data_IF_859171234859
#
_entry.id   IF_859171234859
#
_cell.length_a   1.000
_cell.length_b   1.000
_cell.length_c   1.000
_cell.angle_alpha   90.00
_cell.angle_beta   90.00
_cell.angle_gamma   90.00
#
_symmetry.space_group_name_H-M   'P 1'
#
loop_
_entity.id
_entity.type
_entity.pdbx_description
1 polymer ?
#
# COMPACT_ATOMS: atom_id res chain seq x y z
N UNK A 1 67.03 -8.34 21.63
CA UNK A 1 67.02 -8.09 20.29
C UNK A 1 64.99 -8.25 20.10
N UNK A 2 64.56 -7.04 20.07
CA UNK A 2 63.28 -6.91 19.30
C UNK A 2 62.15 -7.45 19.92
N UNK A 3 61.22 -7.12 20.84
CA UNK A 3 59.69 -7.06 20.47
C UNK A 3 58.88 -7.22 19.85
N UNK A 4 57.84 -7.76 19.83
CA UNK A 4 56.20 -7.94 19.08
C UNK A 4 54.89 -8.14 19.77
N UNK A 5 54.55 -6.95 20.56
CA UNK A 5 53.33 -6.28 20.12
C UNK A 5 52.18 -7.51 20.17
N UNK A 6 51.38 -6.62 21.21
CA UNK A 6 49.49 -7.21 20.81
C UNK A 6 49.18 -5.85 20.08
N UNK A 7 47.96 -6.68 19.07
CA UNK A 7 47.36 -5.58 18.32
C UNK A 7 45.57 -6.07 18.77
N UNK A 8 44.85 -5.58 19.34
CA UNK A 8 43.34 -5.62 19.89
C UNK A 8 43.02 -5.21 18.13
N UNK A 9 42.19 -6.35 17.41
CA UNK A 9 41.15 -5.92 16.26
C UNK A 9 39.90 -6.13 17.04
N UNK A 10 39.70 -5.13 17.32
CA UNK A 10 38.04 -4.52 17.34
C UNK A 10 37.33 -4.77 16.30
N UNK A 11 36.72 -5.85 16.30
CA UNK A 11 35.45 -6.46 15.60
C UNK A 11 34.25 -5.61 15.65
N UNK A 12 34.19 -4.39 14.52
CA UNK A 12 33.01 -3.55 14.52
C UNK A 12 31.85 -4.35 13.66
N UNK A 13 30.80 -5.14 14.87
CA UNK A 13 29.96 -5.95 14.53
C UNK A 13 28.80 -4.72 14.12
N UNK A 14 28.91 -4.20 12.63
CA UNK A 14 27.96 -3.76 11.93
C UNK A 14 26.72 -4.26 11.71
N UNK A 15 25.54 -4.81 12.78
CA UNK A 15 24.88 -5.16 12.18
C UNK A 15 23.74 -4.67 11.33
N UNK A 16 23.43 -5.43 10.61
CA UNK A 16 22.30 -4.29 9.61
C UNK A 16 21.16 -4.50 10.58
N UNK A 17 20.83 -3.62 10.40
CA UNK A 17 19.31 -3.13 11.47
C UNK A 17 18.42 -3.67 10.45
N UNK A 18 18.15 -5.04 9.91
CA UNK A 18 17.44 -5.48 8.99
C UNK A 18 16.16 -5.38 9.86
N UNK A 19 15.19 -3.67 9.34
CA UNK A 19 13.85 -3.79 9.37
C UNK A 19 13.00 -4.99 9.28
N UNK A 20 13.00 -6.07 9.13
CA UNK A 20 12.06 -7.10 9.37
C UNK A 20 10.43 -6.16 9.49
N UNK A 21 10.20 -5.58 8.21
CA UNK A 21 8.12 -5.19 8.54
C UNK A 21 7.87 -6.49 8.87
N UNK A 22 6.86 -6.56 9.84
CA UNK A 22 6.25 -7.17 10.63
C UNK A 22 5.00 -8.03 9.43
N UNK A 23 5.54 -9.35 8.76
CA UNK A 23 4.45 -10.13 8.57
C UNK A 23 3.38 -10.28 8.62
N UNK A 24 2.35 -9.66 8.27
CA UNK A 24 1.11 -9.25 8.84
C UNK A 24 -0.08 -10.37 7.96
N UNK A 25 0.26 -11.60 8.64
CA UNK A 25 -0.59 -12.68 8.35
C UNK A 25 -1.86 -13.20 8.28
N UNK A 26 -2.35 -12.28 7.87
CA UNK A 26 -4.32 -12.44 7.13
C UNK A 26 -4.43 -10.84 6.80
N UNK A 27 -5.91 -11.10 6.69
CA UNK A 27 -6.45 -9.89 5.56
C UNK A 27 -6.44 -8.37 6.85
N UNK A 28 -5.42 -7.45 6.59
CA UNK A 28 -5.26 -6.79 7.20
C UNK A 28 -6.70 -5.79 7.65
N UNK A 29 -7.10 -5.52 8.47
CA UNK A 29 -8.08 -4.32 9.16
C UNK A 29 -7.81 -3.27 9.03
N UNK A 30 -7.97 -2.04 8.21
CA UNK A 30 -7.46 -1.05 8.36
C UNK A 30 -8.78 0.23 8.57
N UNK A 31 -8.54 0.88 9.65
CA UNK A 31 -9.12 2.51 9.36
C UNK A 31 -8.26 2.93 9.40
N UNK A 32 -9.18 4.21 7.71
CA UNK A 32 -9.26 5.26 7.71
C UNK A 32 -9.68 6.43 7.36
N UNK A 33 -9.23 7.25 8.27
CA UNK A 33 -10.57 8.37 8.68
C UNK A 33 -10.28 9.81 8.12
N UNK A 34 -11.31 10.23 7.50
CA UNK A 34 -10.73 11.72 7.05
C UNK A 34 -10.37 12.62 8.22
N UNK A 35 -9.47 13.43 6.94
CA UNK A 35 -8.32 14.97 7.96
C UNK A 35 -7.17 14.24 9.29
N UNK A 36 -7.55 13.26 8.99
CA UNK A 36 -6.18 12.41 10.59
C UNK A 36 -5.32 12.15 9.47
N UNK A 37 -3.84 12.22 10.34
CA UNK A 37 -2.39 11.38 9.59
C UNK A 37 -2.84 10.02 10.12
N UNK A 38 -3.23 9.77 11.52
CA UNK A 38 -3.58 8.47 12.14
C UNK A 38 -4.77 7.88 11.55
N UNK A 39 -3.99 6.23 11.29
CA UNK A 39 -5.25 4.94 10.50
C UNK A 39 -5.02 3.86 11.70
N UNK A 40 -5.39 3.07 11.89
CA UNK A 40 -5.30 1.86 12.10
C UNK A 40 -5.03 0.54 11.55
N UNK A 41 -4.24 -0.15 11.54
CA UNK A 41 -4.25 -1.50 10.95
C UNK A 41 -4.06 -2.59 11.93
N UNK A 42 -5.13 -3.43 12.11
CA UNK A 42 -5.22 -4.41 12.83
C UNK A 42 -4.82 -4.21 14.53
N UNK A 43 -5.67 -2.80 14.66
CA UNK A 43 -5.89 -2.24 15.79
C UNK A 43 -4.57 -1.61 16.24
N UNK A 44 -3.42 -1.56 15.51
CA UNK A 44 -3.01 -0.75 15.65
C UNK A 44 -2.45 0.45 15.11
N UNK A 45 -1.81 1.41 15.80
CA UNK A 45 -1.82 3.01 15.32
C UNK A 45 -0.70 3.20 13.83
N UNK A 46 -1.26 3.28 12.91
CA UNK A 46 -0.60 3.74 11.34
C UNK A 46 -0.40 5.02 11.43
N UNK A 47 0.39 5.22 10.93
CA UNK A 47 1.05 7.16 10.37
C UNK A 47 0.89 6.81 8.78
N UNK A 48 -0.14 7.70 8.25
CA UNK A 48 -0.34 7.85 7.17
C UNK A 48 0.48 9.26 7.07
N UNK A 49 0.99 9.18 5.64
CA UNK A 49 1.96 10.61 5.48
C UNK A 49 1.18 11.65 4.83
N UNK A 50 0.33 11.42 4.21
CA UNK A 50 -0.77 12.20 4.15
C UNK A 50 -2.04 12.50 4.10
N UNK A 51 -2.86 13.02 5.07
CA UNK A 51 -4.32 12.44 6.00
C UNK A 51 -5.26 12.60 4.30
N UNK A 52 -6.09 11.51 4.86
CA UNK A 52 -7.58 11.37 3.88
C UNK A 52 -7.92 12.38 3.52
N UNK A 53 -8.41 12.76 2.48
CA UNK A 53 -9.28 13.81 1.93
C UNK A 53 -10.73 13.20 2.22
N UNK A 54 -12.34 13.76 2.51
CA UNK A 54 -13.53 13.28 2.55
C UNK A 54 -14.08 14.37 1.44
N UNK A 55 -14.03 14.36 -0.12
CA UNK A 55 -14.50 15.77 -0.94
C UNK A 55 -15.46 14.81 -1.99
N UNK A 56 -16.44 15.70 -2.20
CA UNK A 56 -17.46 15.26 -2.79
C UNK A 56 -18.33 14.35 -2.60
N UNK A 57 -18.06 13.44 -1.08
CA UNK A 57 -18.74 12.24 -1.07
C UNK A 57 -17.71 10.86 -1.12
N UNK A 58 -16.42 11.23 -1.66
CA UNK A 58 -15.61 10.50 -2.11
C UNK A 58 -14.44 10.43 -0.96
N UNK A 59 -13.68 9.49 0.28
CA UNK A 59 -12.94 9.61 1.17
C UNK A 59 -11.68 9.14 0.12
N UNK A 60 -10.55 9.92 0.05
CA UNK A 60 -9.43 9.90 -0.85
C UNK A 60 -8.46 9.69 -0.25
N UNK A 61 -7.25 8.65 -0.30
CA UNK A 61 -6.11 8.21 0.49
C UNK A 61 -5.06 8.36 -0.76
N UNK A 62 -3.84 8.87 -0.31
CA UNK A 62 -2.66 8.54 -0.81
C UNK A 62 -2.58 7.03 -0.90
N UNK A 63 -2.26 6.58 -2.52
CA UNK A 63 -2.11 5.54 -2.76
C UNK A 63 -1.22 4.85 -2.21
N UNK A 64 0.34 5.34 -2.07
CA UNK A 64 1.51 4.93 -1.10
C UNK A 64 0.85 4.37 0.18
N UNK A 65 -0.15 5.31 1.43
CA UNK A 65 -0.12 4.91 2.41
C UNK A 65 -1.45 4.19 2.84
N UNK A 66 -2.52 3.59 1.54
CA UNK A 66 -3.11 2.58 1.64
C UNK A 66 -2.26 1.08 1.01
N UNK A 67 -1.58 1.43 0.35
CA UNK A 67 -0.39 0.40 -0.18
C UNK A 67 -0.07 -0.43 1.00
N UNK A 68 0.59 0.87 1.82
CA UNK A 68 1.40 0.01 3.35
C UNK A 68 0.39 -0.21 4.36
N UNK A 69 -0.77 0.42 4.15
CA UNK A 69 -1.73 -0.29 5.51
C UNK A 69 -2.53 -1.58 4.88
N UNK A 70 -2.81 -1.88 3.62
CA UNK A 70 -2.79 -3.13 2.91
C UNK A 70 -2.24 -4.21 3.21
N UNK A 71 -0.56 -3.85 3.06
CA UNK A 71 0.47 -4.75 3.29
C UNK A 71 0.44 -5.01 1.39
N UNK A 72 0.03 -4.09 1.05
CA UNK A 72 0.98 -4.37 -0.51
C UNK A 72 1.99 -3.11 -0.59
N UNK A 73 2.87 -3.22 -1.46
CA UNK A 73 4.27 -2.42 -2.39
C UNK A 73 3.31 -1.64 -3.59
N UNK A 74 4.26 -0.30 -3.49
CA UNK A 74 3.94 0.46 -4.62
C UNK A 74 4.98 0.68 -5.30
N UNK A 75 4.86 0.68 -6.82
CA UNK A 75 5.71 1.39 -7.75
C UNK A 75 5.30 2.77 -8.05
N UNK A 76 5.84 3.46 -8.76
CA UNK A 76 5.91 4.77 -9.42
C UNK A 76 6.52 4.54 -10.76
N UNK A 77 5.86 5.58 -12.05
CA UNK A 77 6.16 5.55 -13.15
C UNK A 77 6.29 7.14 -13.54
N UNK A 78 7.24 7.69 -13.68
CA UNK A 78 6.88 9.33 -14.09
C UNK A 78 6.96 9.78 -15.29
N UNK A 79 6.73 8.63 -16.38
CA UNK A 79 6.28 9.01 -17.82
C UNK A 79 5.02 8.93 -17.39
N UNK A 80 4.26 8.01 -17.10
CA UNK A 80 2.73 7.82 -17.64
C UNK A 80 1.97 8.39 -16.29
N UNK A 81 2.79 8.75 -15.04
CA UNK A 81 2.11 8.95 -13.66
C UNK A 81 1.53 8.46 -13.34
N UNK A 82 1.62 7.10 -13.17
CA UNK A 82 1.28 6.29 -12.65
C UNK A 82 1.78 5.23 -11.19
N UNK A 83 0.66 5.08 -10.45
CA UNK A 83 1.26 4.19 -9.38
C UNK A 83 0.61 2.87 -9.90
N UNK A 84 1.80 1.68 -9.48
CA UNK A 84 1.35 0.73 -9.73
C UNK A 84 1.33 -0.37 -8.47
N UNK A 85 0.02 -0.47 -7.64
CA UNK A 85 0.18 -1.26 -6.38
C UNK A 85 -0.02 -2.98 -6.74
N UNK A 86 0.80 -3.77 -6.08
CA UNK A 86 1.12 -4.88 -5.92
C UNK A 86 0.74 -5.42 -5.02
N UNK A 87 0.06 -6.19 -4.31
CA UNK A 87 -0.47 -7.23 -3.27
C UNK A 87 -0.38 -8.93 -3.48
N UNK A 88 0.25 -9.13 -3.10
CA UNK A 88 0.63 -11.09 -2.81
C UNK A 88 -0.36 -11.50 -1.82
N UNK A 89 -1.28 -12.42 -1.94
CA UNK A 89 -2.22 -13.29 -0.81
C UNK A 89 -2.09 -14.89 -1.46
N UNK A 90 -1.13 -15.40 -0.55
CA UNK A 90 -1.07 -16.72 -0.51
C UNK A 90 -0.60 -16.89 -2.15
N UNK A 91 -0.99 -17.84 -3.01
CA UNK A 91 -0.42 -17.88 -3.85
C UNK A 91 -0.74 -17.15 -5.48
N UNK A 92 -1.46 -15.73 -4.98
CA UNK A 92 -2.11 -15.24 -6.11
C UNK A 92 -1.32 -13.55 -5.84
N UNK A 93 -1.27 -12.94 -6.86
CA UNK A 93 -0.72 -11.65 -7.19
C UNK A 93 -1.74 -10.52 -7.44
N UNK A 94 -2.30 -9.64 -7.21
CA UNK A 94 -2.93 -8.74 -7.50
C UNK A 94 -2.12 -7.34 -7.96
N UNK A 95 -2.18 -6.79 -9.19
CA UNK A 95 -1.61 -5.49 -9.81
C UNK A 95 -2.53 -4.56 -9.79
N UNK A 96 -2.41 -3.63 -9.56
CA UNK A 96 -3.94 -2.64 -9.78
C UNK A 96 -2.46 -0.75 -9.98
N UNK A 97 -2.83 -0.78 -11.78
CA UNK A 97 -2.52 0.38 -12.24
C UNK A 97 -3.40 1.55 -12.19
N UNK A 98 -3.06 2.38 -10.94
CA UNK A 98 -3.73 3.72 -11.27
C UNK A 98 -2.91 4.98 -11.97
N UNK A 99 -3.40 5.84 -12.98
CA UNK A 99 -2.84 6.70 -13.89
C UNK A 99 -3.61 8.36 -13.06
N UNK A 100 -2.55 8.94 -12.97
CA UNK A 100 -3.07 10.70 -12.41
C UNK A 100 -4.29 10.69 -13.42
N UNK A 101 -5.46 11.51 -13.12
CA UNK A 101 -6.67 11.78 -14.24
C UNK A 101 -7.41 10.61 -14.08
N UNK A 102 -6.92 9.70 -14.17
CA UNK A 102 -8.01 8.64 -14.80
C UNK A 102 -8.96 8.11 -13.46
N UNK A 103 -9.98 7.59 -14.23
CA UNK A 103 -11.65 7.25 -13.43
C UNK A 103 -11.56 6.19 -13.60
N UNK A 104 -10.55 4.75 -14.04
CA UNK A 104 -10.22 3.44 -13.50
C UNK A 104 -9.06 3.03 -13.26
N UNK A 105 -8.99 1.78 -12.73
CA UNK A 105 -7.87 0.90 -12.66
C UNK A 105 -7.60 0.04 -13.22
N UNK A 106 -6.83 -0.58 -14.05
CA UNK A 106 -6.65 -1.76 -14.40
C UNK A 106 -5.45 -2.70 -13.32
N UNK A 107 -6.97 -3.58 -13.26
CA UNK A 107 -6.73 -4.77 -12.19
C UNK A 107 -5.81 -5.75 -13.04
N UNK A 108 -4.62 -6.49 -12.52
CA UNK A 108 -4.08 -7.84 -12.99
C UNK A 108 -3.89 -9.14 -11.81
N UNK A 109 -4.84 -9.91 -11.82
CA UNK A 109 -4.94 -11.04 -11.15
C UNK A 109 -4.19 -12.26 -11.76
N UNK A 110 -2.76 -12.87 -11.00
CA UNK A 110 -2.30 -13.54 -11.40
C UNK A 110 -1.79 -14.39 -10.43
N UNK A 111 -1.34 -15.56 -10.94
CA UNK A 111 -0.29 -16.57 -9.96
C UNK A 111 0.98 -15.73 -9.30
N UNK A 112 1.42 -15.66 -8.08
CA UNK A 112 2.46 -15.28 -7.27
C UNK A 112 3.58 -15.62 -7.87
N UNK A 113 4.89 -15.01 -7.51
CA UNK A 113 5.89 -15.14 -8.23
C UNK A 113 6.69 -16.49 -8.14
N UNK A 114 6.96 -17.26 -9.10
CA UNK A 114 7.69 -18.26 -9.33
C UNK A 114 6.57 -19.22 -8.85
N UNK A 115 5.32 -19.35 -9.68
CA UNK A 115 3.96 -19.96 -9.70
C UNK A 115 3.78 -20.21 -10.78
N UNK A 116 4.11 -21.32 -12.07
CA UNK A 116 3.48 -20.98 -13.56
C UNK A 116 2.42 -20.50 -13.38
N UNK A 117 2.28 -19.91 -14.69
CA UNK A 117 0.62 -19.30 -15.42
C UNK A 117 0.24 -20.32 -15.80
N UNK A 118 -1.06 -20.76 -14.83
CA UNK A 118 -2.18 -21.33 -15.12
C UNK A 118 -3.41 -20.42 -15.63
N UNK A 119 -3.69 -18.81 -14.99
CA UNK A 119 -4.86 -18.22 -15.33
C UNK A 119 -4.41 -16.71 -14.69
N UNK A 120 -4.63 -15.79 -16.00
CA UNK A 120 -4.22 -14.35 -16.17
C UNK A 120 -5.25 -13.99 -16.10
N UNK A 121 -6.33 -13.06 -15.26
CA UNK A 121 -6.93 -12.21 -15.79
C UNK A 121 -6.85 -10.58 -15.61
N UNK A 122 -7.25 -9.85 -16.70
CA UNK A 122 -7.07 -8.40 -16.34
C UNK A 122 -8.49 -7.89 -16.87
N UNK A 123 -8.55 -6.82 -16.45
CA UNK A 123 -9.98 -5.91 -15.93
C UNK A 123 -10.00 -4.57 -15.69
N UNK A 124 -10.95 -4.31 -16.07
CA UNK A 124 -10.74 -2.56 -15.80
C UNK A 124 -11.99 -2.62 -15.26
N UNK A 125 -11.70 -1.66 -13.61
CA UNK A 125 -12.33 -1.60 -12.34
C UNK A 125 -12.97 0.04 -12.71
N UNK A 126 -13.98 0.36 -12.85
CA UNK A 126 -14.10 1.97 -12.74
C UNK A 126 -13.61 2.86 -11.33
N UNK A 127 -13.40 3.44 -11.10
CA UNK A 127 -13.64 4.76 -10.21
C UNK A 127 -14.85 5.01 -9.67
N UNK A 128 -16.00 5.59 -8.85
CA UNK A 128 -16.74 6.57 -8.91
C UNK A 128 -15.68 8.15 -8.49
N UNK A 129 -15.10 8.59 -8.60
CA UNK A 129 -14.29 9.88 -9.04
C UNK A 129 -12.56 8.90 -9.37
N UNK A 130 -12.08 10.21 -9.98
CA UNK A 130 -10.68 10.06 -10.72
C UNK A 130 -9.56 10.10 -9.72
N UNK A 131 -8.76 9.42 -10.08
CA UNK A 131 -7.66 9.30 -9.38
C UNK A 131 -6.20 10.52 -9.69
N UNK A 132 -6.51 11.65 -8.69
CA UNK A 132 -6.14 13.10 -8.52
C UNK A 132 -4.36 13.32 -7.87
N UNK A 133 -3.47 13.76 -8.58
CA UNK A 133 -2.09 14.03 -8.18
C UNK A 133 -2.47 15.47 -7.22
N UNK A 134 -2.15 15.47 -5.86
CA UNK A 134 -2.42 16.25 -4.98
C UNK A 134 -1.24 16.55 -4.17
N UNK A 135 -0.47 17.34 -4.23
CA UNK A 135 1.00 17.72 -3.33
C UNK A 135 1.80 17.12 -3.52
N UNK A 136 2.05 16.69 -5.01
CA UNK A 136 3.24 15.48 -5.08
C UNK A 136 2.60 14.11 -4.88
N UNK A 137 1.22 13.61 -4.53
CA UNK A 137 0.90 12.29 -4.02
C UNK A 137 -0.55 11.89 -4.79
N UNK A 138 -0.11 10.68 -5.61
CA UNK A 138 -1.58 10.41 -6.01
C UNK A 138 -2.53 9.70 -5.08
N UNK A 139 -3.54 10.56 -4.95
CA UNK A 139 -4.24 10.32 -4.30
C UNK A 139 -5.71 9.57 -4.81
N UNK A 140 -6.30 8.41 -4.77
CA UNK A 140 -7.69 7.71 -5.22
C UNK A 140 -8.55 7.67 -4.24
N UNK A 141 -9.65 7.28 -4.41
CA UNK A 141 -11.13 6.82 -3.99
C UNK A 141 -10.50 5.57 -2.94
N UNK A 142 -10.57 5.69 -1.87
CA UNK A 142 -10.50 4.45 -0.86
C UNK A 142 -10.48 3.23 -1.03
N UNK A 143 -12.42 3.07 -0.99
CA UNK A 143 -13.29 2.03 -1.70
C UNK A 143 -13.09 1.35 -2.91
N UNK A 144 -13.35 2.11 -4.04
CA UNK A 144 -12.94 1.14 -5.41
C UNK A 144 -11.53 0.78 -5.46
N UNK A 145 -10.91 1.09 -4.98
CA UNK A 145 -9.31 0.78 -4.64
C UNK A 145 -8.91 -0.29 -4.08
N UNK A 146 -9.33 -0.45 -2.76
CA UNK A 146 -9.57 -1.32 -1.82
C UNK A 146 -10.34 -2.48 -2.48
N UNK A 147 -11.31 -2.49 -2.78
CA UNK A 147 -12.53 -3.49 -3.35
C UNK A 147 -11.61 -4.20 -4.62
N UNK A 148 -11.06 -3.34 -5.19
CA UNK A 148 -10.45 -3.82 -6.84
C UNK A 148 -9.14 -4.82 -6.39
N UNK A 149 -8.47 -4.54 -5.46
CA UNK A 149 -7.79 -5.66 -4.46
C UNK A 149 -8.43 -7.11 -3.64
N UNK A 150 -9.90 -7.01 -3.91
CA UNK A 150 -10.65 -8.06 -3.21
C UNK A 150 -10.67 -7.89 -1.49
N UNK A 151 -10.72 -6.90 -1.12
CA UNK A 151 -11.05 -6.60 0.52
C UNK A 151 -12.59 -6.00 0.40
N UNK A 152 -13.43 -6.02 1.69
CA UNK A 152 -14.40 -5.11 1.76
C UNK A 152 -14.11 -4.14 2.42
N UNK A 153 -14.94 -3.25 1.91
CA UNK A 153 -15.24 -1.34 2.23
C UNK A 153 -16.96 -1.41 3.20
N UNK A 154 -16.58 -0.97 4.52
CA UNK A 154 -17.78 -0.48 4.98
C UNK A 154 -17.27 1.09 5.73
N UNK A 155 -17.96 1.89 5.45
CA UNK A 155 -18.25 3.48 6.41
C UNK A 155 -18.80 3.23 7.48
N UNK A 156 -17.97 3.80 8.03
CA UNK A 156 -18.06 4.47 9.65
C UNK A 156 -18.57 5.91 9.83
N UNK A 157 -19.76 6.27 9.34
CA UNK A 157 -20.48 7.92 9.56
C UNK A 157 -19.88 8.81 10.73
N UNK A 158 -19.69 7.92 11.71
CA UNK A 158 -19.78 8.82 13.22
C UNK A 158 -17.80 9.10 13.30
N UNK A 159 -17.25 8.09 13.04
CA UNK A 159 -15.91 8.57 12.43
C UNK A 159 -15.32 8.95 11.34
N UNK A 160 -16.63 9.15 10.25
CA UNK A 160 -16.10 9.73 9.26
C UNK A 160 -14.53 8.91 8.50
N UNK A 161 -14.76 7.36 8.60
CA UNK A 161 -13.86 6.45 8.77
C UNK A 161 -13.95 5.37 7.19
N UNK A 162 -13.08 4.95 6.24
CA UNK A 162 -13.55 3.67 5.34
C UNK A 162 -13.32 2.47 6.42
N UNK A 163 -13.32 1.57 6.85
CA UNK A 163 -13.20 0.19 7.76
C UNK A 163 -12.96 -1.48 6.54
N UNK A 164 -11.71 -1.36 6.46
CA UNK A 164 -11.31 -2.02 4.98
C UNK A 164 -11.46 -3.40 6.21
N UNK A 165 -11.43 -4.72 5.60
CA UNK A 165 -11.43 -5.88 6.07
C UNK A 165 -10.95 -6.71 4.62
#
# INVERSE_FOLDING_TARGET
MFRKIVLSSVLLFCLPFVFAAPAFAGPAKAVIAAGKNTGTVDGQAYRLQMAPVLENGHLYAAVRDLAAALGAGVSWEDKTQSATMILERGSRRYTAVLRAGADRIELTDAPGRGIAAQYISVRKIMLDAPAVLQNGRLMAPVRPLAEALGFQVRWDATAQAAVIE
#
